data_IF_804117493663
#
_entry.id   IF_804117493663
#
_cell.length_a   1.000
_cell.length_b   1.000
_cell.length_c   1.000
_cell.angle_alpha   90.00
_cell.angle_beta   90.00
_cell.angle_gamma   90.00
#
_symmetry.space_group_name_H-M   'P 1'
#
loop_
_entity.id
_entity.type
_entity.pdbx_description
1 polymer ?
#
# COMPACT_ATOMS: atom_id res chain seq x y z
N UNK A 1 -5.93 9.86 3.84
CA UNK A 1 -6.18 8.77 3.12
C UNK A 1 -7.22 8.37 2.49
N UNK A 2 -7.10 7.89 1.13
CA UNK A 2 -8.59 7.84 -0.15
C UNK A 2 -9.38 6.63 0.33
N UNK A 3 -10.15 6.63 0.19
CA UNK A 3 -11.24 5.83 0.12
C UNK A 3 -10.64 4.91 -1.08
N UNK A 4 -10.52 3.42 -0.70
CA UNK A 4 -10.61 2.55 -1.94
C UNK A 4 -12.13 1.85 -2.36
N UNK A 5 -11.90 2.25 -3.30
CA UNK A 5 -13.05 1.66 -4.10
C UNK A 5 -13.54 0.12 -4.42
N UNK A 6 -13.02 -0.54 -4.03
CA UNK A 6 -12.93 -2.25 -3.61
C UNK A 6 -12.85 -2.33 -2.58
N UNK A 7 -13.66 -3.15 -1.40
CA UNK A 7 -13.82 -3.95 -0.65
C UNK A 7 -12.71 -4.66 -0.10
N UNK A 8 -12.24 -5.53 -0.83
CA UNK A 8 -11.00 -6.61 -1.01
C UNK A 8 -10.20 -5.54 -0.71
N UNK A 9 -9.70 -4.64 -1.37
CA UNK A 9 -8.33 -3.76 -1.21
C UNK A 9 -8.30 -3.05 0.17
N UNK A 10 -9.93 -2.54 1.02
CA UNK A 10 -9.44 -2.11 2.18
C UNK A 10 -8.98 -3.14 3.19
N UNK A 11 -10.24 -4.52 3.20
CA UNK A 11 -9.72 -6.02 3.78
C UNK A 11 -8.08 -6.02 3.69
N UNK A 12 -7.51 -6.12 2.26
CA UNK A 12 -6.09 -6.27 2.35
C UNK A 12 -5.35 -5.06 2.53
N UNK A 13 -5.25 -4.20 2.65
CA UNK A 13 -4.60 -2.71 3.31
C UNK A 13 -5.02 -3.27 5.37
N UNK A 14 -5.70 -3.31 5.35
CA UNK A 14 -6.57 -3.53 6.98
C UNK A 14 -5.08 -5.13 7.41
N UNK A 15 -5.42 -6.27 6.78
CA UNK A 15 -4.87 -7.29 7.02
C UNK A 15 -3.56 -6.74 7.24
N UNK A 16 -2.66 -6.40 6.04
CA UNK A 16 -1.34 -5.73 5.95
C UNK A 16 -0.88 -4.77 7.42
N UNK A 17 -1.61 -4.02 7.58
CA UNK A 17 -1.73 -3.01 8.78
C UNK A 17 -1.13 -4.16 10.26
N UNK A 18 -2.20 -5.08 10.40
CA UNK A 18 -2.21 -5.87 11.18
C UNK A 18 -1.23 -6.87 11.43
N UNK A 19 -1.07 -6.92 10.21
CA UNK A 19 0.71 -7.61 10.15
C UNK A 19 1.85 -7.67 11.09
N UNK A 20 1.54 -5.79 9.98
CA UNK A 20 2.64 -5.13 10.77
C UNK A 20 2.52 -5.13 12.22
N UNK A 21 1.41 -4.70 12.81
CA UNK A 21 1.90 -4.72 14.20
C UNK A 21 1.75 -5.47 14.94
N UNK A 22 1.54 -6.73 14.41
CA UNK A 22 1.85 -8.10 15.22
C UNK A 22 3.35 -7.97 14.99
N UNK A 23 4.30 -7.84 13.99
CA UNK A 23 5.65 -8.34 13.42
C UNK A 23 6.32 -7.02 14.50
N UNK A 24 6.08 -5.66 14.67
CA UNK A 24 6.37 -5.17 15.62
C UNK A 24 6.24 -5.15 17.16
N UNK A 25 5.18 -5.80 17.42
CA UNK A 25 5.16 -6.27 18.78
C UNK A 25 6.28 -7.65 19.06
N UNK A 26 6.05 -8.36 18.41
CA UNK A 26 7.17 -9.48 18.35
C UNK A 26 8.60 -9.11 18.48
N UNK A 27 8.85 -8.06 17.99
CA UNK A 27 10.31 -7.25 17.49
C UNK A 27 10.36 -6.87 19.05
N UNK A 28 9.58 -6.22 19.73
CA UNK A 28 9.91 -4.98 20.38
C UNK A 28 9.73 -6.14 22.06
N UNK A 29 8.70 -6.94 22.36
CA UNK A 29 8.54 -8.36 23.05
C UNK A 29 10.17 -9.34 23.13
N UNK A 30 10.82 -9.51 21.68
CA UNK A 30 12.43 -9.94 21.89
C UNK A 30 13.68 -9.12 22.20
N UNK A 31 13.46 -8.08 22.88
CA UNK A 31 13.90 -6.67 23.12
C UNK A 31 15.00 -6.06 21.77
N UNK A 32 14.25 -6.44 20.80
CA UNK A 32 14.79 -5.70 19.44
C UNK A 32 14.78 -4.24 19.41
N UNK A 33 15.84 -2.95 19.76
CA UNK A 33 15.09 -1.94 19.54
C UNK A 33 14.77 -1.65 17.87
N UNK A 34 13.60 -0.82 18.13
CA UNK A 34 13.14 -0.32 16.65
C UNK A 34 13.90 1.10 16.12
N UNK A 35 14.44 1.26 15.07
CA UNK A 35 15.02 2.14 14.69
C UNK A 35 14.28 3.45 14.41
N UNK A 36 15.18 4.44 14.85
CA UNK A 36 14.47 5.58 14.36
C UNK A 36 15.21 6.57 13.62
N UNK A 37 14.30 6.69 13.27
CA UNK A 37 14.86 7.94 11.40
C UNK A 37 14.37 9.48 11.77
N UNK A 38 15.38 10.25 11.16
CA UNK A 38 14.55 11.60 10.74
C UNK A 38 13.75 12.29 10.72
N UNK A 39 12.46 12.80 10.77
CA UNK A 39 11.46 13.25 10.62
C UNK A 39 11.01 13.68 9.22
N UNK A 40 12.39 14.56 8.79
CA UNK A 40 12.45 14.97 7.23
C UNK A 40 12.65 13.78 6.40
N UNK A 41 13.44 12.48 6.62
CA UNK A 41 13.26 11.75 5.62
C UNK A 41 11.95 10.69 5.61
N UNK A 42 11.19 10.67 6.66
CA UNK A 42 10.02 10.36 6.96
C UNK A 42 8.87 10.84 6.04
N UNK A 43 9.09 12.27 6.26
CA UNK A 43 8.17 13.93 5.77
C UNK A 43 8.24 13.48 3.96
N UNK A 44 9.76 13.18 3.42
CA UNK A 44 10.27 12.97 2.37
C UNK A 44 9.16 12.15 1.30
N UNK A 45 9.58 11.09 2.17
CA UNK A 45 9.07 9.47 1.65
C UNK A 45 6.97 9.79 1.36
N UNK A 46 6.14 10.66 2.62
CA UNK A 46 5.22 10.67 2.85
C UNK A 46 5.04 11.92 1.05
N UNK A 47 5.57 12.57 1.20
CA UNK A 47 5.36 14.04 -0.29
C UNK A 47 5.44 12.77 -1.50
N UNK A 48 6.41 11.83 -1.58
CA UNK A 48 6.86 11.14 -2.36
C UNK A 48 5.22 10.52 -3.27
N UNK A 49 5.19 9.45 -1.80
CA UNK A 49 3.95 8.66 -2.12
C UNK A 49 2.60 9.15 -2.02
N UNK A 50 2.40 10.72 -1.94
CA UNK A 50 1.10 11.13 -2.11
C UNK A 50 1.02 11.78 -3.32
N UNK A 51 2.21 11.82 -4.14
CA UNK A 51 2.48 12.90 -5.19
C UNK A 51 2.36 11.80 -6.53
N UNK A 52 3.16 10.57 -6.49
CA UNK A 52 3.61 9.90 -7.35
C UNK A 52 2.86 8.57 -7.21
N UNK A 53 1.95 8.13 -5.85
CA UNK A 53 2.02 6.90 -5.33
C UNK A 53 2.87 5.75 -5.69
N UNK A 54 2.36 4.68 -6.69
CA UNK A 54 2.94 3.81 -6.68
C UNK A 54 4.56 3.81 -7.91
N UNK A 55 4.13 4.73 -8.48
CA UNK A 55 5.49 5.01 -9.25
C UNK A 55 6.45 6.11 -8.94
N UNK A 56 6.34 6.34 -7.84
CA UNK A 56 7.17 7.08 -6.91
C UNK A 56 8.85 6.09 -6.81
N UNK A 57 9.59 6.55 -6.41
CA UNK A 57 10.74 6.11 -5.53
C UNK A 57 10.69 6.62 -4.28
N UNK A 58 10.82 5.78 -3.30
CA UNK A 58 11.20 6.04 -1.87
C UNK A 58 12.44 5.75 -1.16
N UNK A 59 12.91 6.61 -0.28
CA UNK A 59 13.88 6.21 0.12
C UNK A 59 13.60 4.67 1.26
N UNK A 60 14.30 3.74 0.82
CA UNK A 60 15.06 2.64 1.85
C UNK A 60 15.29 3.42 3.08
N UNK A 61 14.88 3.61 4.49
CA UNK A 61 15.60 4.03 5.59
C UNK A 61 16.81 3.14 5.88
N UNK A 62 16.66 1.87 6.37
CA UNK A 62 17.55 1.18 6.45
C UNK A 62 18.70 1.05 5.39
N UNK A 63 18.78 1.44 4.58
CA UNK A 63 19.68 0.83 3.39
C UNK A 63 20.28 2.22 3.09
N UNK A 64 19.55 3.44 3.43
CA UNK A 64 20.05 4.73 2.55
C UNK A 64 19.87 5.13 1.05
N UNK A 65 18.84 4.21 0.72
CA UNK A 65 18.85 3.95 -1.04
C UNK A 65 17.30 3.89 -1.79
N UNK A 66 17.32 5.05 -2.47
CA UNK A 66 16.41 5.46 -3.71
C UNK A 66 15.91 3.77 -4.21
N UNK A 67 14.37 3.38 -3.69
CA UNK A 67 14.14 2.11 -4.69
C UNK A 67 12.55 2.42 -4.82
N UNK A 68 12.32 1.86 -6.15
CA UNK A 68 11.09 2.03 -6.86
C UNK A 68 9.87 1.53 -5.61
N UNK A 69 8.46 2.37 -5.66
CA UNK A 69 7.90 2.11 -4.14
C UNK A 69 7.08 1.07 -4.03
N UNK A 70 6.71 0.25 -5.62
CA UNK A 70 6.19 -1.09 -5.99
C UNK A 70 7.46 -1.76 -5.23
N UNK A 71 8.86 -1.89 -5.54
CA UNK A 71 9.58 -3.06 -5.36
C UNK A 71 9.78 -2.97 -3.38
N UNK A 72 9.76 -1.84 -2.60
CA UNK A 72 9.65 -1.95 -1.43
C UNK A 72 8.21 -2.19 -0.63
N UNK A 73 6.98 -1.77 -1.57
CA UNK A 73 6.37 -2.25 -0.75
C UNK A 73 5.84 -3.76 -1.02
N UNK A 74 6.26 -4.52 -1.86
CA UNK A 74 6.61 -6.12 -1.82
C UNK A 74 7.36 -6.96 -1.20
N UNK A 75 8.56 -6.09 -0.81
CA UNK A 75 9.41 -6.81 0.61
C UNK A 75 8.84 -6.35 1.90
N UNK A 76 7.83 -5.35 1.99
CA UNK A 76 6.91 -5.52 3.45
C UNK A 76 5.81 -6.67 3.63
N UNK A 77 5.09 -6.94 1.99
CA UNK A 77 3.90 -7.79 2.22
C UNK A 77 4.78 -9.30 2.46
N UNK A 78 5.49 -9.67 1.96
CA UNK A 78 6.31 -10.70 1.62
C UNK A 78 7.11 -10.86 3.42
N UNK A 79 7.72 -9.89 3.64
CA UNK A 79 8.17 -9.92 5.23
C UNK A 79 7.07 -10.41 6.62
N UNK A 80 5.96 -9.61 6.03
CA UNK A 80 4.83 -10.23 7.10
C UNK A 80 3.73 -10.65 6.76
N UNK A 81 4.07 -11.64 5.64
CA UNK A 81 3.11 -12.67 5.08
C UNK A 81 2.88 -13.58 6.75
N UNK A 82 3.89 -14.26 7.01
CA UNK A 82 3.96 -15.18 8.23
C UNK A 82 2.92 -14.57 9.48
N UNK A 83 3.36 -13.71 9.77
CA UNK A 83 2.31 -13.03 10.91
C UNK A 83 1.03 -12.98 10.18
N UNK A 84 0.70 -12.56 8.60
CA UNK A 84 -0.39 -12.52 8.11
C UNK A 84 -0.65 -14.16 8.60
N UNK A 85 -0.54 -14.84 8.04
CA UNK A 85 -0.84 -16.58 8.30
C UNK A 85 -1.19 -16.60 9.54
N UNK A 86 -0.65 -16.34 10.65
CA UNK A 86 -0.77 -16.86 11.98
C UNK A 86 -1.99 -15.97 12.56
N UNK A 87 -2.78 -14.74 11.46
CA UNK A 87 -3.45 -13.67 11.94
C UNK A 87 -5.08 -14.39 11.01
N UNK A 88 -4.83 -15.48 10.44
CA UNK A 88 -5.38 -16.13 9.40
C UNK A 88 -6.01 -14.89 8.26
N UNK A 89 -5.18 -14.20 7.96
CA UNK A 89 -5.93 -13.27 7.30
C UNK A 89 -4.58 -12.75 5.86
N UNK A 90 -3.87 -14.08 5.44
CA UNK A 90 -3.24 -14.16 4.73
C UNK A 90 -3.65 -14.08 3.04
N UNK A 91 -4.83 -14.57 3.06
CA UNK A 91 -5.35 -14.22 1.70
C UNK A 91 -5.89 -13.09 0.99
N UNK A 92 -5.96 -12.40 2.19
CA UNK A 92 -6.64 -10.54 2.22
C UNK A 92 -4.97 -9.94 1.41
N UNK A 93 -3.91 -10.53 1.61
CA UNK A 93 -2.86 -9.72 1.26
C UNK A 93 -2.72 -10.00 -0.16
N UNK A 94 -3.26 -11.10 -0.74
CA UNK A 94 -3.22 -10.84 -2.41
C UNK A 94 -4.18 -9.80 -3.03
N UNK A 95 -4.87 -9.32 -1.99
CA UNK A 95 -5.70 -8.06 -2.90
C UNK A 95 -4.67 -6.50 -2.45
N UNK A 96 -3.50 -6.59 -1.83
CA UNK A 96 -2.58 -5.98 -1.73
C UNK A 96 -1.37 -6.05 -2.93
N UNK A 97 -1.36 -7.41 -3.40
CA UNK A 97 -0.70 -7.60 -4.36
C UNK A 97 -1.40 -7.09 -6.07
N UNK A 98 -2.53 -7.27 -6.02
CA UNK A 98 -3.22 -6.99 -7.12
C UNK A 98 -3.53 -5.31 -6.98
N UNK A 99 -3.53 -4.91 -6.11
CA UNK A 99 -2.80 -3.46 -5.91
C UNK A 99 -1.69 -2.45 -6.74
N UNK A 100 -0.81 -3.39 -6.08
CA UNK A 100 0.75 -3.32 -6.65
C UNK A 100 1.12 -3.71 -8.03
N UNK A 101 0.61 -4.95 -8.57
CA UNK A 101 0.16 -4.96 -10.08
C UNK A 101 -0.32 -4.18 -10.89
N UNK A 102 -1.74 -3.91 -10.56
CA UNK A 102 -2.59 -3.24 -11.71
C UNK A 102 -3.06 -1.84 -11.52
N UNK A 103 -2.35 -1.59 -10.26
CA UNK A 103 -1.82 0.04 -9.81
C UNK A 103 -3.55 0.80 -9.08
N UNK A 104 -3.27 1.60 -7.94
CA UNK A 104 -4.31 1.89 -7.14
C UNK A 104 -5.63 2.84 -7.85
N UNK A 105 -7.11 3.08 -7.46
CA UNK A 105 -8.35 3.49 -8.05
C UNK A 105 -7.74 4.67 -8.81
N UNK A 106 -7.04 5.70 -8.31
CA UNK A 106 -6.67 6.62 -8.71
C UNK A 106 -5.99 6.59 -10.10
N UNK A 107 -5.28 5.70 -10.29
CA UNK A 107 -4.78 5.43 -11.60
C UNK A 107 -5.32 5.26 -13.04
N UNK A 108 -6.40 4.04 -12.17
CA UNK A 108 -7.51 3.78 -12.91
C UNK A 108 -8.68 4.44 -13.62
N UNK A 109 -8.89 5.56 -12.58
CA UNK A 109 -9.46 7.06 -12.87
C UNK A 109 -9.22 7.51 -13.92
N UNK A 110 -7.40 8.06 -14.15
CA UNK A 110 -6.89 8.83 -14.79
C UNK A 110 -6.95 7.85 -16.28
N UNK A 111 -7.33 6.89 -16.15
CA UNK A 111 -6.53 6.00 -17.55
C UNK A 111 -8.30 5.86 -18.01
N UNK A 112 -9.69 6.06 -17.04
CA UNK A 112 -10.22 5.62 -18.06
C UNK A 112 -11.02 7.46 -18.53
N UNK A 113 -11.02 8.67 -17.95
CA UNK A 113 -10.55 10.15 -18.32
C UNK A 113 -9.93 10.55 -19.51
N UNK A 114 -8.86 9.58 -19.33
CA UNK A 114 -7.45 10.24 -20.69
C UNK A 114 -8.21 9.23 -22.00
N UNK A 115 -9.32 8.14 -21.76
CA UNK A 115 -10.21 7.27 -23.00
C UNK A 115 -11.39 8.04 -23.25
N UNK A 116 -11.47 9.26 -22.44
CA UNK A 116 -13.30 8.81 -22.88
C UNK A 116 -12.82 11.37 -22.26
N UNK A 117 -12.34 10.94 -21.71
CA UNK A 117 -12.18 13.19 -21.78
C UNK A 117 -13.41 13.31 -21.39
N UNK A 118 -14.75 12.39 -20.26
CA UNK A 118 -15.52 12.78 -19.47
C UNK A 118 -15.78 12.39 -18.31
N UNK A 119 -15.85 12.88 -17.20
CA UNK A 119 -16.03 12.89 -15.80
C UNK A 119 -17.30 11.41 -15.52
N UNK A 120 -17.92 11.63 -16.32
CA UNK A 120 -19.61 11.12 -15.75
C UNK A 120 -18.64 9.21 -16.09
N UNK A 121 -18.18 9.50 -16.96
CA UNK A 121 -17.36 7.82 -17.39
C UNK A 121 -16.51 7.45 -15.84
N UNK A 122 -15.87 8.06 -15.66
CA UNK A 122 -15.07 8.04 -14.30
C UNK A 122 -16.01 7.84 -13.24
N UNK A 123 -17.17 8.20 -12.98
CA UNK A 123 -18.60 8.35 -11.87
C UNK A 123 -18.67 7.12 -11.91
N UNK A 124 -18.88 6.26 -13.54
CA UNK A 124 -19.52 5.02 -13.70
C UNK A 124 -18.74 4.34 -13.12
N UNK A 125 -17.50 4.42 -13.16
CA UNK A 125 -16.65 2.67 -12.90
C UNK A 125 -16.44 3.27 -11.51
N UNK A 126 -16.12 4.40 -10.98
CA UNK A 126 -16.73 4.36 -9.65
C UNK A 126 -17.58 3.67 -8.81
N UNK A 127 -18.64 3.60 -9.20
CA UNK A 127 -19.95 3.10 -8.43
C UNK A 127 -19.76 1.98 -8.90
N UNK A 128 -19.31 1.67 -10.13
CA UNK A 128 -19.51 -0.12 -10.76
C UNK A 128 -18.73 -0.76 -9.92
N UNK A 129 -17.52 -0.21 -9.52
CA UNK A 129 -16.71 -1.04 -8.43
C UNK A 129 -16.72 -0.49 -7.13
N UNK A 130 -17.18 0.36 -7.09
CA UNK A 130 -18.34 0.16 -5.22
C UNK A 130 -19.38 -0.89 -4.90
N UNK A 131 -19.87 -1.06 -5.86
CA UNK A 131 -20.72 -1.77 -5.97
C UNK A 131 -20.82 -3.25 -6.12
N UNK A 132 -19.94 -3.57 -6.19
CA UNK A 132 -19.59 -5.52 -6.47
C UNK A 132 -19.27 -5.62 -5.39
#
# INVERSE_FOLDING_TARGET
MDAQTRVEHTLGLAALVQALVKELCERFESGLELSSYPYEMLDENKFIAARYGLDGELVDLPREERVPTRSLARRVVDRVREHAEDLGSDRELDAVEDLLERGNGAARQTVVYEANHDLREVVKEVVEKTSA
#
